data_IF_231888753966
#
_entry.id   IF_231888753966
#
_cell.length_a   1.000
_cell.length_b   1.000
_cell.length_c   1.000
_cell.angle_alpha   90.00
_cell.angle_beta   90.00
_cell.angle_gamma   90.00
#
_symmetry.space_group_name_H-M   'P 1'
#
loop_
_entity.id
_entity.type
_entity.pdbx_description
1 polymer ?
#
# COMPACT_ATOMS: atom_id res chain seq x y z
N UNK A 1 -13.00 0.93 -3.02
CA UNK A 1 -12.65 -0.34 -3.39
C UNK A 1 -12.19 -0.53 -4.41
N UNK A 2 -10.69 -0.98 -4.21
CA UNK A 2 -10.09 -1.54 -5.95
C UNK A 2 -9.99 -3.09 -5.90
N UNK A 3 -10.09 -3.46 -7.47
CA UNK A 3 -10.21 -5.13 -7.32
C UNK A 3 -8.98 -4.93 -8.85
N UNK A 4 -8.29 -6.10 -8.55
CA UNK A 4 -7.17 -6.41 -9.56
C UNK A 4 -6.16 -8.07 -9.00
N UNK A 5 -5.64 -8.30 -10.37
CA UNK A 5 -5.06 -9.81 -10.04
C UNK A 5 -3.43 -9.27 -9.43
N UNK A 6 -2.67 -9.11 -8.24
CA UNK A 6 -1.47 -9.15 -7.91
C UNK A 6 -0.61 -9.03 -8.94
N UNK A 7 0.40 -8.16 -9.43
CA UNK A 7 1.19 -7.93 -10.69
C UNK A 7 2.42 -7.94 -9.84
N UNK A 8 3.72 -8.00 -10.27
CA UNK A 8 4.83 -7.77 -9.59
C UNK A 8 5.90 -6.08 -10.11
N UNK A 9 6.09 -5.67 -8.99
CA UNK A 9 6.25 -4.42 -8.70
C UNK A 9 8.07 -3.97 -9.21
N UNK A 10 8.15 -2.58 -9.41
CA UNK A 10 9.77 -2.01 -9.02
C UNK A 10 10.54 -2.37 -8.47
N UNK A 11 10.17 -2.87 -7.03
CA UNK A 11 10.44 -3.91 -5.84
C UNK A 11 11.70 -2.91 -5.07
N UNK A 12 11.11 -1.44 -5.08
CA UNK A 12 12.23 -0.24 -4.57
C UNK A 12 12.01 -0.54 -3.47
N UNK A 13 10.20 -0.47 -2.68
CA UNK A 13 10.01 -0.49 -1.37
C UNK A 13 10.32 -2.08 -0.56
N UNK A 14 10.30 -2.86 -1.46
CA UNK A 14 10.01 -4.27 -1.12
C UNK A 14 12.07 -4.61 -0.60
N UNK A 15 12.87 -4.08 -1.17
CA UNK A 15 14.49 -3.72 -0.77
C UNK A 15 14.70 -3.24 -0.32
N UNK A 16 13.71 -2.48 0.73
CA UNK A 16 14.11 -2.00 2.02
C UNK A 16 13.16 -2.66 3.07
N UNK A 17 12.65 -3.63 2.89
CA UNK A 17 11.55 -4.31 4.07
C UNK A 17 10.33 -4.21 3.83
N UNK A 18 9.52 -3.54 2.83
CA UNK A 18 8.27 -3.38 2.73
C UNK A 18 7.71 -3.59 1.66
N UNK A 19 7.44 -4.74 1.40
CA UNK A 19 7.16 -5.85 0.04
C UNK A 19 5.77 -5.37 0.18
N UNK A 20 5.22 -4.99 -1.41
CA UNK A 20 4.26 -4.63 -1.87
C UNK A 20 3.57 -5.62 -2.74
N UNK A 21 1.78 -5.07 -2.44
CA UNK A 21 0.92 -6.06 -3.58
C UNK A 21 0.38 -5.04 -4.68
N UNK A 22 1.00 -5.60 -5.68
CA UNK A 22 0.45 -4.40 -6.94
C UNK A 22 -0.70 -4.59 -7.65
N UNK A 23 -1.31 -3.78 -7.34
CA UNK A 23 -2.71 -3.52 -8.63
C UNK A 23 -3.15 -2.65 -9.35
N UNK A 24 -3.68 -2.63 -10.22
CA UNK A 24 -4.29 -1.46 -11.40
C UNK A 24 -4.73 -0.34 -11.05
N UNK A 25 -4.56 0.86 -11.07
CA UNK A 25 -5.26 1.79 -10.10
C UNK A 25 -6.46 2.18 -11.42
N UNK A 26 -7.51 1.95 -11.52
CA UNK A 26 -8.53 2.71 -13.03
C UNK A 26 -9.06 3.98 -11.78
N UNK A 27 -8.70 4.99 -11.41
CA UNK A 27 -9.44 6.23 -10.93
C UNK A 27 -8.68 7.35 -10.92
N UNK A 28 -8.78 8.15 -11.78
CA UNK A 28 -7.54 9.66 -11.95
C UNK A 28 -7.88 10.71 -10.31
N UNK A 29 -9.23 10.33 -9.41
CA UNK A 29 -9.13 11.38 -8.52
C UNK A 29 -7.95 10.64 -7.64
N UNK A 30 -7.55 9.58 -7.21
CA UNK A 30 -7.34 9.41 -6.23
C UNK A 30 -5.06 8.96 -6.32
N UNK A 31 -4.52 9.60 -5.12
CA UNK A 31 -3.32 10.14 -5.77
C UNK A 31 -2.97 10.00 -3.87
N UNK A 32 -1.32 9.57 -3.52
CA UNK A 32 -1.25 9.74 -1.74
C UNK A 32 -1.04 8.28 -1.63
N UNK A 33 -0.46 8.63 -0.06
CA UNK A 33 -0.21 7.90 1.11
C UNK A 33 -1.60 6.91 1.97
N UNK A 34 -2.05 6.04 1.69
CA UNK A 34 -3.04 6.09 2.53
C UNK A 34 -3.26 4.49 3.59
N UNK A 35 -4.09 4.67 4.57
CA UNK A 35 -4.15 3.83 5.56
C UNK A 35 -5.03 2.81 4.76
N UNK A 36 -5.16 1.34 4.41
CA UNK A 36 -6.00 0.69 3.66
C UNK A 36 -6.19 -0.58 4.53
N UNK A 37 -7.09 -1.23 3.81
CA UNK A 37 -7.28 -3.14 4.09
C UNK A 37 -7.67 -3.81 2.81
N UNK A 38 -6.56 -5.04 2.61
CA UNK A 38 -6.30 -5.87 1.57
C UNK A 38 -7.16 -6.76 2.00
N UNK A 39 -8.16 -7.54 1.35
CA UNK A 39 -9.25 -8.19 1.23
C UNK A 39 -8.79 -9.76 0.30
N UNK A 40 -8.50 -10.71 0.90
CA UNK A 40 -7.89 -11.84 0.08
C UNK A 40 -8.62 -13.30 0.93
N UNK A 41 -9.34 -13.73 -0.03
CA UNK A 41 -9.84 -15.23 0.14
C UNK A 41 -10.83 -15.27 1.94
N UNK A 42 -11.65 -14.25 1.88
CA UNK A 42 -12.08 -13.64 3.28
C UNK A 42 -11.58 -13.08 4.62
N UNK A 43 -10.23 -13.11 4.42
CA UNK A 43 -9.15 -12.87 5.70
C UNK A 43 -9.04 -11.14 4.94
N UNK A 44 -9.17 -10.05 5.77
CA UNK A 44 -8.84 -8.92 5.99
C UNK A 44 -7.61 -8.75 6.59
N UNK A 45 -6.19 -8.06 5.89
CA UNK A 45 -5.38 -7.43 6.39
C UNK A 45 -5.64 -5.82 6.51
N UNK A 46 -4.82 -5.30 7.52
CA UNK A 46 -4.60 -3.78 7.61
C UNK A 46 -2.95 -3.71 6.92
N UNK A 47 -3.53 -2.71 6.19
CA UNK A 47 -2.23 -1.86 5.25
C UNK A 47 -2.12 -0.67 5.28
N UNK A 48 -0.88 -0.36 4.79
CA UNK A 48 -0.87 0.92 3.96
C UNK A 48 -0.47 1.09 2.97
N UNK A 49 -0.88 2.08 1.81
CA UNK A 49 -1.42 1.85 0.19
C UNK A 49 -0.83 2.96 0.02
N UNK A 50 0.38 3.17 -1.30
CA UNK A 50 0.64 4.26 -2.01
C UNK A 50 -0.12 4.32 -3.25
N UNK A 51 -1.20 5.03 -3.54
CA UNK A 51 -1.76 4.99 -5.04
C UNK A 51 -1.44 6.23 -5.58
N UNK A 52 -0.67 6.12 -6.99
CA UNK A 52 -0.21 6.69 -8.64
C UNK A 52 -1.23 6.54 -9.81
N UNK A 53 -2.05 7.27 -9.70
CA UNK A 53 -2.92 7.22 -10.66
C UNK A 53 -1.79 7.81 -12.31
N UNK A 54 -0.36 8.49 -11.92
CA UNK A 54 0.18 8.72 -13.15
C UNK A 54 0.76 7.30 -13.24
N UNK A 55 1.01 6.34 -12.87
CA UNK A 55 1.28 4.89 -13.21
C UNK A 55 0.60 3.85 -13.50
N UNK A 56 -1.02 4.51 -13.10
CA UNK A 56 -2.39 3.72 -12.74
C UNK A 56 -1.82 2.19 -11.83
N UNK A 57 -1.20 2.69 -10.59
CA UNK A 57 -0.77 2.23 -9.63
C UNK A 57 -1.02 2.13 -8.73
N UNK A 58 -1.78 0.64 -7.70
CA UNK A 58 -1.79 1.09 -6.62
C UNK A 58 -1.27 -0.02 -5.59
N UNK A 59 -0.15 0.53 -4.72
CA UNK A 59 0.77 -0.54 -3.79
C UNK A 59 0.21 -0.90 -2.72
N UNK A 60 0.28 -2.18 -2.01
CA UNK A 60 -0.35 -1.96 -0.80
C UNK A 60 0.56 -2.69 -0.01
N UNK A 61 1.14 -2.32 1.12
CA UNK A 61 1.83 -2.93 2.40
C UNK A 61 0.93 -3.40 3.33
N UNK A 62 1.07 -5.07 3.35
CA UNK A 62 0.63 -5.53 4.88
C UNK A 62 1.04 -5.32 5.54
N UNK A 63 0.61 -4.46 7.00
CA UNK A 63 1.30 -4.75 8.34
C UNK A 63 1.37 -6.05 9.04
N UNK A 64 2.04 -6.50 9.55
CA UNK A 64 2.26 -7.18 10.48
C UNK A 64 2.18 -8.64 10.04
N UNK A 65 2.24 -8.84 8.77
CA UNK A 65 1.96 -10.03 8.00
C UNK A 65 2.36 -10.13 6.76
N UNK A 66 3.36 -11.28 6.12
CA UNK A 66 4.28 -11.57 4.90
C UNK A 66 3.03 -12.67 4.46
N UNK A 67 2.73 -11.78 3.01
CA UNK A 67 1.43 -12.63 2.28
C UNK A 67 2.24 -12.69 1.04
N UNK A 68 2.40 -13.78 0.31
CA UNK A 68 2.91 -13.87 -1.31
C UNK A 68 1.47 -14.26 -1.88
N UNK A 69 0.65 -13.34 -2.70
CA UNK A 69 -0.86 -13.89 -3.09
C UNK A 69 -0.33 -13.12 -4.96
N UNK A 70 0.72 -12.90 -5.45
CA UNK A 70 1.43 -13.13 -6.72
C UNK A 70 0.24 -14.03 -7.74
N UNK A 71 -0.26 -13.05 -8.70
CA UNK A 71 -1.57 -14.08 -9.25
C UNK A 71 -2.67 -14.07 -9.12
N UNK A 72 -2.83 -13.64 -7.23
CA UNK A 72 -4.11 -13.87 -7.23
C UNK A 72 -5.06 -12.67 -6.98
N UNK A 73 -6.22 -13.13 -7.22
CA UNK A 73 -7.23 -11.56 -7.02
C UNK A 73 -7.51 -11.13 -5.70
N UNK A 74 -7.51 -9.69 -5.61
CA UNK A 74 -7.32 -8.92 -4.29
C UNK A 74 -8.21 -7.74 -4.26
N UNK A 75 -8.59 -7.69 -3.02
CA UNK A 75 -9.35 -6.01 -3.04
C UNK A 75 -8.65 -5.06 -1.74
N UNK A 76 -8.36 -3.74 -2.19
CA UNK A 76 -8.18 -2.83 -1.64
C UNK A 76 -8.88 -2.12 -1.49
N UNK A 77 -8.65 -1.80 -0.13
CA UNK A 77 -10.21 -0.26 0.38
C UNK A 77 -9.24 0.71 0.97
N UNK A 78 -9.57 1.52 0.59
CA UNK A 78 -8.84 2.91 0.82
C UNK A 78 -9.83 3.53 2.25
N UNK A 79 -8.83 3.87 3.35
CA UNK A 79 -9.88 4.45 4.19
C UNK A 79 -9.84 6.12 4.51
N UNK A 80 -8.74 6.42 4.66
CA UNK A 80 -8.08 7.45 5.41
C UNK A 80 -6.81 7.94 4.72
N UNK A 81 -6.52 9.35 4.10
CA UNK A 81 -5.60 9.70 3.47
C UNK A 81 -4.34 10.06 4.62
N UNK A 82 -3.30 9.76 4.38
CA UNK A 82 -2.31 10.25 5.08
C UNK A 82 -1.50 10.91 4.97
N UNK A 83 -1.46 11.16 3.91
CA UNK A 83 -0.08 12.58 3.12
C UNK A 83 -0.42 12.18 1.85
N UNK A 84 -0.18 13.20 0.92
CA UNK A 84 0.45 13.39 -0.24
C UNK A 84 1.38 12.33 -0.82
N UNK A 85 2.08 12.16 -2.12
CA UNK A 85 3.21 11.48 -2.81
C UNK A 85 4.43 12.34 -2.12
N UNK A 86 5.85 12.24 -2.34
CA UNK A 86 6.83 12.94 -2.19
C UNK A 86 7.71 12.04 -3.01
N UNK A 87 8.60 13.32 -3.48
CA UNK A 87 10.02 12.48 -3.58
C UNK A 87 11.33 12.20 -2.59
N UNK A 88 11.88 11.47 -3.17
CA UNK A 88 12.42 11.34 -1.75
C UNK A 88 14.35 11.07 -2.85
N UNK A 89 15.48 11.83 -2.24
CA UNK A 89 16.34 11.94 -2.73
C UNK A 89 17.57 10.93 -1.80
N UNK A 90 17.14 10.22 -1.23
CA UNK A 90 18.22 8.52 -0.88
C UNK A 90 16.63 7.65 -0.66
N UNK A 91 17.53 6.45 -0.21
CA UNK A 91 16.65 5.18 0.16
C UNK A 91 16.27 5.27 1.86
N UNK A 92 17.40 5.97 2.45
CA UNK A 92 17.08 6.21 4.49
C UNK A 92 16.03 7.59 4.37
N UNK A 93 15.51 8.26 3.32
CA UNK A 93 14.92 9.28 4.13
C UNK A 93 13.44 8.51 3.41
N UNK A 94 13.34 7.47 2.18
CA UNK A 94 12.29 6.86 1.51
C UNK A 94 11.46 6.07 2.78
N UNK A 95 12.79 5.01 3.55
CA UNK A 95 12.57 4.04 4.55
C UNK A 95 11.63 4.82 6.01
N UNK A 96 12.49 6.07 6.28
CA UNK A 96 11.85 6.44 7.61
C UNK A 96 10.28 6.73 6.88
N UNK A 97 9.79 7.56 5.79
CA UNK A 97 8.72 7.93 5.42
C UNK A 97 7.53 6.83 5.49
N UNK A 98 8.27 5.86 4.99
CA UNK A 98 7.32 4.78 5.02
C UNK A 98 7.06 3.65 6.52
N UNK A 99 8.33 4.36 7.32
CA UNK A 99 7.83 3.68 8.98
C UNK A 99 6.72 4.88 9.29
N UNK A 100 7.14 5.96 8.70
CA UNK A 100 6.14 6.47 9.46
C UNK A 100 4.42 6.46 9.09
N UNK A 101 4.43 6.05 7.61
CA UNK A 101 3.25 5.96 7.08
C UNK A 101 2.53 4.83 7.84
N UNK A 102 3.36 3.99 7.98
CA UNK A 102 3.10 2.10 8.62
C UNK A 102 2.91 2.53 10.09
N UNK A 103 3.45 3.11 10.70
CA UNK A 103 3.19 3.73 12.10
C UNK A 103 1.67 4.44 12.00
N UNK A 104 1.58 5.10 11.60
CA UNK A 104 0.52 5.88 11.50
C UNK A 104 -0.71 4.98 11.42
N UNK A 105 -0.93 4.20 10.06
CA UNK A 105 -1.81 3.63 9.86
C UNK A 105 -2.35 2.01 10.93
N UNK A 106 -0.91 1.85 11.88
CA UNK A 106 -1.07 0.95 12.48
C UNK A 106 -2.11 1.86 14.15
N UNK A 107 -1.62 2.65 13.81
CA UNK A 107 -2.13 4.05 15.51
C UNK A 107 -4.07 3.98 14.90
N UNK A 108 -4.01 3.88 13.51
CA UNK A 108 -5.72 4.07 12.96
C UNK A 108 -6.46 2.89 13.46
N UNK A 109 -5.88 1.73 13.30
CA UNK A 109 -6.50 0.40 13.55
C UNK A 109 -6.50 -0.13 15.12
N UNK A 110 -5.72 0.81 15.94
CA UNK A 110 -5.85 0.87 17.65
C UNK A 110 -6.57 1.68 18.29
N UNK A 111 -7.08 2.29 17.47
CA UNK A 111 -8.07 3.49 18.18
C UNK A 111 -9.87 3.44 17.37
N UNK A 112 -9.74 2.22 16.96
CA UNK A 112 -10.76 1.56 16.54
C UNK A 112 -11.66 0.11 16.94
#
# INVERSE_FOLDING_TARGET
MYKGVVQNGNKRASALGFPTLNITLDDPAITGIFVARVYVAGDVHPAVAFADQKRNLLEAHVLDASVDLYGREIEVELLKKIRESAVYDSDEALRAAIEQDAAAARAFFRAV
#
